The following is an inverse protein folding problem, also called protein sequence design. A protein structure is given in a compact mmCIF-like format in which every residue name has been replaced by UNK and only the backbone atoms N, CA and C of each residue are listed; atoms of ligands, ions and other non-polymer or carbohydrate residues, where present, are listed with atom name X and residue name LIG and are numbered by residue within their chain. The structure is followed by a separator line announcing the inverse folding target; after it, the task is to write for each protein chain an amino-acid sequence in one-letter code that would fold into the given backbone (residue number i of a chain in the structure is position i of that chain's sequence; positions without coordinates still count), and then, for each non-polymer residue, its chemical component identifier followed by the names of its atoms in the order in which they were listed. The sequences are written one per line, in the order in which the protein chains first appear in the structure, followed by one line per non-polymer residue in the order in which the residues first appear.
data_IF_880043900314
#
_entry.id   IF_880043900314
#
_cell.length_a   1.000
_cell.length_b   1.000
_cell.length_c   1.000
_cell.angle_alpha   90.00
_cell.angle_beta   90.00
_cell.angle_gamma   90.00
#
_symmetry.space_group_name_H-M   'P 1'
#
loop_
_entity.id
_entity.type
_entity.pdbx_description
1 polymer ?
#
# COMPACT_ATOMS: atom_id res chain seq x y z
N UNK A 1 10.91 3.21 -9.33
CA UNK A 1 11.13 2.27 -8.37
C UNK A 1 10.91 3.23 -7.08
N UNK A 2 10.44 2.62 -6.41
CA UNK A 2 10.15 3.29 -4.74
C UNK A 2 9.14 2.58 -4.04
N UNK A 3 9.93 1.96 -2.83
CA UNK A 3 9.44 1.40 -1.46
C UNK A 3 8.84 2.08 -0.82
N UNK A 4 7.62 1.79 -0.05
CA UNK A 4 6.72 2.57 0.93
C UNK A 4 6.47 1.84 1.87
N UNK A 5 6.61 2.43 2.95
CA UNK A 5 5.85 1.48 4.50
C UNK A 5 4.68 2.25 4.58
N UNK A 6 3.73 1.18 4.26
CA UNK A 6 1.97 1.56 4.18
C UNK A 6 1.80 1.70 5.89
N UNK A 7 1.36 2.55 6.63
CA UNK A 7 0.38 2.28 7.74
C UNK A 7 -0.81 1.42 7.45
N UNK A 8 -0.48 0.65 8.18
CA UNK A 8 -2.25 -0.09 8.72
C UNK A 8 -3.91 0.76 8.44
N UNK A 9 -3.46 1.89 9.62
CA UNK A 9 -4.50 3.01 9.71
C UNK A 9 -4.64 3.78 8.43
N UNK A 10 -5.79 4.32 7.99
CA UNK A 10 -6.38 5.30 7.02
C UNK A 10 -5.67 6.52 7.46
N UNK A 11 -5.51 7.74 6.79
CA UNK A 11 -4.64 8.63 6.61
C UNK A 11 -5.59 9.62 7.79
N UNK A 12 -6.79 9.25 7.88
CA UNK A 12 -7.75 10.20 8.57
C UNK A 12 -7.68 9.30 9.91
N UNK A 13 -7.14 8.90 10.57
CA UNK A 13 -6.78 7.85 11.86
C UNK A 13 -5.19 7.84 11.95
N UNK A 14 -4.77 8.23 11.51
CA UNK A 14 -3.04 8.92 11.77
C UNK A 14 -2.99 10.25 12.36
N UNK A 15 -2.58 10.24 13.67
CA UNK A 15 -2.94 11.21 14.20
C UNK A 15 -1.19 12.36 14.26
N UNK A 16 -1.09 13.38 14.57
CA UNK A 16 0.00 14.03 14.40
C UNK A 16 1.07 13.92 15.84
N UNK A 17 0.15 13.26 17.04
CA UNK A 17 1.11 12.40 17.98
C UNK A 17 1.32 11.27 17.96
N UNK A 18 0.18 10.52 17.22
CA UNK A 18 0.56 8.91 17.04
C UNK A 18 2.22 8.83 16.95
N UNK A 19 3.20 7.75 17.90
CA UNK A 19 4.13 7.24 17.82
C UNK A 19 4.28 6.80 16.37
N UNK A 20 5.64 6.82 15.42
CA UNK A 20 5.59 5.86 14.91
C UNK A 20 6.12 4.40 14.86
N UNK A 21 6.59 4.46 16.47
CA UNK A 21 6.88 3.11 16.81
C UNK A 21 5.56 2.21 17.29
N UNK A 22 4.23 2.86 17.25
CA UNK A 22 2.87 2.37 17.45
C UNK A 22 1.71 1.94 16.47
N UNK A 23 2.77 2.65 15.09
CA UNK A 23 2.03 2.35 13.75
C UNK A 23 2.90 1.00 13.34
N UNK A 24 1.91 0.10 12.74
CA UNK A 24 2.17 -0.69 12.18
C UNK A 24 2.08 -0.69 10.47
N UNK A 25 3.19 -1.23 10.13
CA UNK A 25 3.41 -0.97 8.55
C UNK A 25 3.67 -2.17 7.45
N UNK A 26 3.10 -2.20 6.89
CA UNK A 26 3.68 -2.94 5.20
C UNK A 26 4.45 -2.14 4.54
N UNK A 27 5.63 -3.14 3.81
CA UNK A 27 6.18 -2.80 3.11
C UNK A 27 5.76 -2.90 1.60
N UNK A 28 5.72 -1.87 0.59
CA UNK A 28 4.62 -2.37 -0.39
C UNK A 28 6.18 -1.72 -1.29
N UNK A 29 5.89 -2.53 -2.68
CA UNK A 29 7.08 -1.90 -4.16
C UNK A 29 5.83 -1.27 -4.62
N UNK A 30 6.65 0.02 -5.28
CA UNK A 30 5.67 0.08 -6.28
C UNK A 30 6.76 1.06 -8.01
N UNK A 31 6.00 0.78 -8.42
CA UNK A 31 6.48 1.36 -10.00
C UNK A 31 5.29 2.02 -11.08
N UNK A 32 5.82 3.75 -11.08
CA UNK A 32 4.73 4.35 -12.04
C UNK A 32 5.13 4.19 -13.87
N UNK A 33 4.19 3.94 -14.27
CA UNK A 33 4.67 3.23 -16.04
C UNK A 33 4.37 4.21 -16.99
N UNK A 34 5.07 4.01 -18.21
CA UNK A 34 4.85 5.48 -18.91
C UNK A 34 3.61 5.80 -19.81
N UNK A 35 2.81 4.96 -19.19
CA UNK A 35 0.88 5.08 -19.76
C UNK A 35 0.46 5.76 -18.12
N UNK A 36 1.46 6.28 -17.38
CA UNK A 36 0.38 6.72 -15.98
C UNK A 36 -0.07 5.57 -15.31
N UNK A 37 -0.43 4.89 -15.21
CA UNK A 37 -0.88 3.90 -14.60
C UNK A 37 0.20 3.69 -13.43
N UNK A 38 0.18 2.96 -12.12
CA UNK A 38 0.65 2.32 -10.90
C UNK A 38 0.98 0.59 -10.78
N UNK A 39 1.74 0.31 -10.82
CA UNK A 39 2.17 -1.14 -10.15
C UNK A 39 2.35 -1.18 -9.19
N UNK A 40 1.78 -1.87 -8.36
CA UNK A 40 2.32 -2.43 -6.38
C UNK A 40 2.64 -3.76 -6.56
N UNK A 41 3.71 -3.90 -5.93
CA UNK A 41 3.49 -5.39 -4.78
C UNK A 41 3.81 -5.54 -3.61
N UNK A 42 2.89 -6.37 -3.04
CA UNK A 42 2.68 -6.58 -1.72
C UNK A 42 2.47 -8.03 -0.97
N UNK A 43 2.87 -8.17 0.40
CA UNK A 43 2.43 -9.55 1.03
C UNK A 43 1.35 -9.62 1.67
N UNK A 44 0.92 -10.40 1.35
CA UNK A 44 -0.49 -10.35 2.31
C UNK A 44 -1.05 -11.77 2.29
N UNK A 45 -1.80 -12.41 3.41
CA UNK A 45 -1.94 -13.68 3.92
C UNK A 45 -2.90 -14.34 2.97
N UNK A 46 -2.83 -15.73 2.20
CA UNK A 46 -3.59 -15.86 1.38
C UNK A 46 -4.94 -16.56 1.52
N UNK A 47 -5.79 -15.94 1.16
CA UNK A 47 -7.48 -16.45 1.35
C UNK A 47 -7.60 -17.17 0.34
N UNK A 48 -8.24 -18.46 0.59
CA UNK A 48 -8.62 -19.35 -0.44
C UNK A 48 -9.98 -18.50 -1.03
N UNK A 49 -10.54 -18.87 -2.32
CA UNK A 49 -11.71 -18.39 -2.86
C UNK A 49 -13.15 -17.72 -1.94
N UNK A 50 -13.36 -18.72 -0.78
CA UNK A 50 -13.94 -18.64 0.04
C UNK A 50 -13.98 -17.98 1.22
N UNK A 51 -12.96 -17.11 1.27
CA UNK A 51 -11.99 -16.37 2.19
C UNK A 51 -11.86 -17.52 3.35
N UNK A 52 -11.94 -18.36 3.40
CA UNK A 52 -10.88 -19.41 4.50
C UNK A 52 -9.25 -18.92 4.43
N UNK A 53 -8.71 -19.31 5.45
CA UNK A 53 -7.46 -19.24 5.47
C UNK A 53 -6.84 -20.25 5.16
N UNK A 54 -5.47 -20.94 4.51
CA UNK A 54 -4.98 -22.30 4.06
C UNK A 54 -4.34 -22.40 5.29
N UNK A 55 -4.58 -23.42 6.05
CA UNK A 55 -4.17 -24.11 7.71
C UNK A 55 -2.85 -25.12 6.96
N UNK A 56 -2.80 -25.05 5.70
CA UNK A 56 -1.04 -25.54 5.74
C UNK A 56 -0.26 -24.82 5.29
N UNK A 57 0.61 -24.46 6.16
CA UNK A 57 2.06 -23.93 6.00
C UNK A 57 1.70 -22.13 5.94
N UNK A 58 2.41 -21.24 7.07
CA UNK A 58 2.22 -20.24 6.64
C UNK A 58 1.94 -19.56 5.86
N UNK A 59 1.06 -18.69 5.60
CA UNK A 59 0.61 -18.56 3.93
C UNK A 59 0.25 -17.24 3.92
N UNK A 60 1.71 -16.74 3.70
CA UNK A 60 1.88 -15.36 3.09
C UNK A 60 2.07 -15.31 1.73
N UNK A 61 1.50 -14.68 0.85
CA UNK A 61 1.55 -14.68 -0.42
C UNK A 61 1.96 -13.71 -1.43
N UNK A 62 2.53 -13.40 -2.46
CA UNK A 62 2.78 -11.93 -2.71
C UNK A 62 2.19 -11.33 -3.95
N UNK A 63 1.02 -10.83 -4.17
CA UNK A 63 0.64 -10.21 -4.96
C UNK A 63 0.92 -8.94 -5.61
N UNK A 64 0.28 -8.63 -6.57
CA UNK A 64 0.86 -7.79 -7.74
C UNK A 64 -0.21 -7.48 -8.56
N UNK A 65 -0.66 -6.28 -8.32
CA UNK A 65 -2.08 -5.21 -9.10
C UNK A 65 -1.20 -3.88 -9.64
N UNK A 66 -2.29 -3.67 -10.45
CA UNK A 66 -1.96 -2.84 -11.53
C UNK A 66 -3.43 -1.37 -10.93
N UNK A 67 -3.05 -0.33 -11.30
CA UNK A 67 -3.82 0.52 -10.67
C UNK A 67 -3.73 1.64 -12.34
N UNK A 68 -4.83 1.61 -13.17
CA UNK A 68 -4.39 2.54 -14.16
C UNK A 68 -4.49 4.06 -13.61
N UNK A 69 -4.48 4.53 -14.77
CA UNK A 69 -5.13 6.20 -14.82
C UNK A 69 -6.19 6.52 -14.23
N UNK A 70 -7.33 5.69 -14.78
CA UNK A 70 -8.97 6.01 -14.42
C UNK A 70 -8.66 5.16 -13.37
N UNK A 71 -8.56 4.94 -12.50
CA UNK A 71 -8.55 4.18 -11.15
C UNK A 71 -8.86 2.84 -11.11
N UNK A 72 -9.02 2.23 -12.54
CA UNK A 72 -9.57 0.68 -12.89
C UNK A 72 -8.47 -0.01 -12.14
N UNK A 73 -8.92 -1.21 -11.22
CA UNK A 73 -7.80 -2.32 -10.46
C UNK A 73 -7.41 -3.47 -11.12
N UNK A 74 -6.47 -4.10 -11.30
CA UNK A 74 -6.46 -4.90 -12.36
C UNK A 74 -4.91 -6.08 -11.80
N UNK A 75 -5.03 -6.99 -11.76
CA UNK A 75 -3.74 -8.34 -11.34
C UNK A 75 -4.19 -9.06 -9.80
N UNK A 76 -3.02 -10.00 -9.63
CA UNK A 76 -3.69 -11.07 -9.07
C UNK A 76 -4.14 -10.28 -7.27
N UNK A 77 -4.94 -10.42 -6.67
CA UNK A 77 -5.75 -10.06 -5.55
C UNK A 77 -6.41 -9.11 -5.86
N UNK A 78 -6.55 -8.32 -6.86
CA UNK A 78 -7.62 -6.93 -7.16
C UNK A 78 -8.89 -7.07 -6.87
N UNK A 79 -9.37 -8.68 -6.95
CA UNK A 79 -11.06 -8.72 -6.24
C UNK A 79 -10.68 -9.00 -4.73
N UNK A 80 -10.26 -9.64 -4.16
CA UNK A 80 -9.90 -10.32 -2.74
C UNK A 80 -9.52 -9.08 -2.21
N UNK A 81 -8.39 -8.53 -2.31
CA UNK A 81 -7.79 -7.27 -1.40
C UNK A 81 -8.23 -5.61 -1.91
N UNK A 82 -9.50 -5.59 -2.36
CA UNK A 82 -9.84 -4.74 -3.06
C UNK A 82 -9.64 -3.35 -2.12
N UNK A 83 -9.79 -3.28 -0.93
CA UNK A 83 -10.06 -2.46 -0.21
C UNK A 83 -8.72 -1.62 0.48
N UNK A 84 -7.80 -3.28 0.65
CA UNK A 84 -6.46 -2.84 0.81
C UNK A 84 -5.68 -2.24 -0.60
N UNK A 85 -5.70 -2.55 -1.36
CA UNK A 85 -5.29 -2.08 -2.49
C UNK A 85 -5.75 -0.27 -2.58
N UNK A 86 -7.13 0.08 -2.70
CA UNK A 86 -7.25 1.37 -1.94
C UNK A 86 -6.65 1.86 -1.14
N UNK A 87 -6.13 1.35 -0.06
CA UNK A 87 -5.80 1.83 1.25
C UNK A 87 -4.18 2.09 1.21
N UNK A 88 -3.27 1.27 0.02
CA UNK A 88 -2.10 1.50 0.16
C UNK A 88 -2.00 2.28 -1.35
N UNK A 89 -2.82 2.58 -2.53
CA UNK A 89 -3.00 3.09 -3.53
C UNK A 89 -3.33 4.74 -2.67
N UNK A 90 -3.96 4.83 -1.68
CA UNK A 90 -4.28 6.60 -1.25
C UNK A 90 -2.87 6.97 -0.45
N UNK A 91 -2.65 6.05 0.62
CA UNK A 91 -1.04 6.08 0.67
C UNK A 91 0.06 7.01 -0.14
N UNK A 92 0.04 6.12 -1.34
CA UNK A 92 0.68 6.26 -2.17
C UNK A 92 0.52 7.48 -3.11
N UNK A 93 -0.54 8.61 -2.75
CA UNK A 93 -0.68 9.45 -3.60
C UNK A 93 -0.74 10.35 -2.54
N UNK A 94 -0.82 10.32 -1.04
CA UNK A 94 0.01 11.10 -0.07
C UNK A 94 1.17 11.45 -0.07
N UNK A 95 1.94 10.31 -0.25
CA UNK A 95 3.47 10.38 -0.24
C UNK A 95 3.66 11.04 -1.40
N UNK A 96 3.59 11.01 -2.30
CA UNK A 96 3.43 11.86 -3.91
C UNK A 96 2.87 13.32 -4.07
N UNK A 97 2.30 13.68 -2.63
CA UNK A 97 1.83 14.92 -2.71
C UNK A 97 0.36 15.08 -3.44
N UNK A 98 0.20 14.43 -4.42
CA UNK A 98 -0.99 14.68 -5.11
C UNK A 98 -2.40 14.83 -3.97
N UNK A 99 -2.36 14.01 -3.03
CA UNK A 99 -3.47 14.40 -2.35
C UNK A 99 -2.62 14.98 -0.84
N UNK A 100 -4.18 16.09 -0.42
CA UNK A 100 -3.76 17.12 0.70
C UNK A 100 -4.13 16.38 1.75
N UNK A 101 -3.34 16.02 3.43
CA UNK A 101 -3.54 15.63 4.46
C UNK A 101 -2.88 16.49 5.60
N UNK A 102 -3.66 16.54 6.82
CA UNK A 102 -3.48 17.22 8.19
C UNK A 102 -1.90 16.34 8.70
N UNK A 103 -1.56 15.79 8.08
CA UNK A 103 -0.09 15.04 8.17
C UNK A 103 0.89 16.07 8.19
N UNK A 104 2.19 16.04 9.46
CA UNK A 104 3.27 16.95 8.96
C UNK A 104 3.79 16.18 7.77
N UNK A 105 4.68 16.95 7.23
CA UNK A 105 5.37 17.08 5.96
C UNK A 105 6.83 15.88 5.95
N UNK A 106 7.25 15.89 7.38
CA UNK A 106 8.52 14.99 7.94
C UNK A 106 7.52 13.63 7.93
N UNK A 107 6.28 13.54 8.74
CA UNK A 107 5.85 11.90 8.62
C UNK A 107 6.11 11.16 7.58
N UNK A 108 4.68 12.34 6.57
CA UNK A 108 4.87 11.77 5.32
C UNK A 108 6.28 11.44 4.19
N UNK A 109 6.78 12.26 4.91
CA UNK A 109 8.59 11.89 3.77
C UNK A 109 9.13 10.53 4.98
N UNK A 110 8.86 10.41 5.65
CA UNK A 110 9.06 8.53 6.47
C UNK A 110 8.65 7.88 6.28
N UNK A 111 7.69 7.96 5.36
CA UNK A 111 6.73 6.65 4.46
C UNK A 111 7.68 6.52 3.29
N UNK A 112 8.33 7.52 2.73
CA UNK A 112 9.08 6.87 1.79
C UNK A 112 10.83 6.97 2.17
N UNK A 113 10.91 5.29 2.31
CA UNK A 113 12.18 4.74 2.37
C UNK A 113 13.07 4.07 1.89
N UNK A 114 13.43 3.90 0.86
CA UNK A 114 14.60 3.43 0.06
C UNK A 114 15.38 4.64 -1.00
N UNK A 115 16.04 5.34 -0.51
CA UNK A 115 16.92 6.24 -1.46
C UNK A 115 17.79 4.99 -2.37
N UNK A 116 17.76 5.17 -3.42
CA UNK A 116 18.44 4.24 -4.21
C UNK A 116 19.93 4.55 -3.88
N UNK A 117 20.74 3.77 -3.25
CA UNK A 117 22.00 3.74 -2.63
C UNK A 117 22.98 3.97 -4.16
#
# INVERSE_FOLDING_TARGET
MSWLYVPYKAPEEVKQDDSLLELNFDKVFFEEQEDGSVYFEYEAVSTRGDGSYSSAGSGWDNFSVKVTKNGAITGLGSRRHRKWIVHVFTWYKIAKKEINTNLSSNFVDTLIFEPLS
#
